data_IF_465929402354
#
_entry.id   IF_465929402354
#
_cell.length_a   1.000
_cell.length_b   1.000
_cell.length_c   1.000
_cell.angle_alpha   90.00
_cell.angle_beta   90.00
_cell.angle_gamma   90.00
#
_symmetry.space_group_name_H-M   'P 1'
#
loop_
_entity.id
_entity.type
_entity.pdbx_description
1 polymer ?
#
# COMPACT_ATOMS: atom_id res chain seq x y z
N UNK A 1 0.80 -24.08 3.54
CA UNK A 1 1.10 -23.48 2.89
C UNK A 1 2.14 -22.22 3.00
N UNK A 2 2.81 -22.09 2.13
CA UNK A 2 3.81 -20.87 2.09
C UNK A 2 3.35 -19.67 1.52
N UNK A 3 3.60 -18.79 1.57
CA UNK A 3 3.34 -17.41 1.09
C UNK A 3 4.71 -16.82 0.38
N UNK A 4 5.25 -16.44 -0.69
CA UNK A 4 6.26 -16.24 -1.19
C UNK A 4 6.14 -15.18 -2.10
N UNK A 5 6.90 -13.67 -2.01
CA UNK A 5 7.21 -12.77 -2.18
C UNK A 5 8.42 -12.31 -3.23
N UNK A 6 7.73 -12.34 -5.14
CA UNK A 6 8.84 -12.15 -5.73
C UNK A 6 8.56 -11.34 -6.51
N UNK A 7 10.49 -10.47 -7.14
CA UNK A 7 9.98 -9.09 -8.13
C UNK A 7 10.06 -9.84 -9.49
N UNK A 8 8.95 -9.31 -9.89
CA UNK A 8 8.64 -9.91 -11.59
C UNK A 8 9.28 -9.24 -12.80
N UNK A 9 9.61 -7.73 -12.74
CA UNK A 9 9.88 -7.50 -13.37
C UNK A 9 11.56 -6.87 -13.33
N UNK A 10 11.59 -5.63 -12.48
CA UNK A 10 12.33 -4.82 -12.33
C UNK A 10 12.26 -4.38 -10.49
N UNK A 11 13.05 -3.75 -9.67
CA UNK A 11 12.85 -3.69 -8.72
C UNK A 11 11.60 -3.49 -8.03
N UNK A 12 10.29 -2.81 -8.40
CA UNK A 12 9.34 -2.11 -7.43
C UNK A 12 8.34 -2.84 -8.03
N UNK A 13 7.84 -4.09 -8.90
CA UNK A 13 6.51 -4.94 -8.84
C UNK A 13 7.06 -5.77 -8.06
N UNK A 14 5.94 -7.19 -7.86
CA UNK A 14 6.17 -7.92 -6.63
C UNK A 14 5.09 -8.66 -6.57
N UNK A 15 4.74 -9.99 -6.78
CA UNK A 15 4.07 -11.18 -6.69
C UNK A 15 3.96 -12.02 -5.37
N UNK A 16 2.61 -12.04 -5.26
CA UNK A 16 2.36 -13.05 -3.61
C UNK A 16 2.41 -14.45 -4.45
N UNK A 17 2.91 -15.16 -3.78
CA UNK A 17 2.84 -17.02 -4.28
C UNK A 17 2.69 -17.47 -3.01
N UNK A 18 1.30 -18.66 -3.50
CA UNK A 18 0.87 -19.63 -3.01
C UNK A 18 1.07 -21.04 -3.57
N UNK A 19 1.54 -21.96 -2.95
CA UNK A 19 1.73 -23.27 -3.60
C UNK A 19 1.83 -22.99 -5.00
N UNK A 20 2.68 -22.18 -5.58
CA UNK A 20 3.04 -22.06 -6.48
C UNK A 20 2.20 -21.20 -7.70
N UNK A 21 0.46 -20.64 -7.74
CA UNK A 21 0.07 -19.91 -8.03
C UNK A 21 -0.04 -18.42 -7.40
N UNK A 22 -0.06 -17.47 -8.31
CA UNK A 22 0.04 -15.86 -8.16
C UNK A 22 -1.50 -15.71 -7.65
N UNK A 23 -1.48 -15.02 -6.48
CA UNK A 23 -2.40 -14.83 -6.23
C UNK A 23 -2.61 -13.44 -5.62
N UNK A 24 -1.69 -12.75 -5.32
CA UNK A 24 -1.55 -11.47 -5.40
C UNK A 24 -0.59 -10.61 -6.15
N UNK A 25 -0.19 -9.50 -6.53
CA UNK A 25 0.44 -8.38 -7.27
C UNK A 25 0.58 -7.01 -5.99
N UNK A 26 1.47 -6.18 -6.67
CA UNK A 26 1.80 -5.09 -5.57
C UNK A 26 2.77 -4.49 -6.13
N UNK A 27 2.83 -3.21 -6.00
CA UNK A 27 3.70 -2.25 -6.17
C UNK A 27 4.50 -1.34 -5.04
N UNK A 28 5.69 -1.86 -4.79
CA UNK A 28 6.27 -0.91 -3.78
C UNK A 28 7.51 0.15 -3.91
N UNK A 29 7.56 1.05 -3.93
CA UNK A 29 8.30 2.31 -4.49
C UNK A 29 8.72 3.42 -3.66
N UNK A 30 10.28 3.02 -3.27
CA UNK A 30 10.57 4.32 -2.34
C UNK A 30 10.88 5.61 -3.08
N UNK A 31 10.65 6.42 -2.31
CA UNK A 31 10.94 8.02 -2.29
C UNK A 31 9.90 8.37 -3.03
N UNK A 32 9.86 9.52 -3.00
CA UNK A 32 8.63 10.88 -3.13
C UNK A 32 7.65 10.27 -4.32
N UNK A 33 6.03 10.07 -4.12
CA UNK A 33 5.52 10.21 -5.28
C UNK A 33 4.56 11.92 -5.26
N UNK A 34 4.73 12.09 -6.47
CA UNK A 34 4.23 13.72 -7.02
C UNK A 34 2.41 13.38 -6.69
N UNK A 35 1.98 12.48 -6.20
CA UNK A 35 0.38 12.81 -6.33
C UNK A 35 0.46 12.73 -4.83
N UNK A 36 1.07 12.54 -4.00
CA UNK A 36 1.42 12.85 -2.66
C UNK A 36 1.73 14.18 -1.74
N UNK A 37 2.17 14.93 -3.05
CA UNK A 37 2.68 16.21 -2.91
C UNK A 37 1.44 17.17 -2.04
N UNK A 38 0.29 17.05 -2.58
CA UNK A 38 -0.82 17.98 -1.96
C UNK A 38 -1.62 16.73 -1.13
N UNK A 39 -2.23 17.19 -0.25
CA UNK A 39 -2.93 16.73 0.27
C UNK A 39 -4.40 17.80 1.15
N UNK A 40 -5.15 17.14 0.71
CA UNK A 40 -6.70 18.17 1.40
C UNK A 40 -7.03 17.56 2.06
N UNK A 41 -8.04 18.27 3.64
CA UNK A 41 -8.74 17.82 4.44
C UNK A 41 -8.12 16.61 5.56
N UNK A 42 -6.40 16.96 6.03
CA UNK A 42 -5.81 16.38 6.69
C UNK A 42 -4.34 16.74 6.09
N UNK A 43 -3.57 15.91 6.95
CA UNK A 43 -2.31 15.89 6.49
C UNK A 43 -1.53 14.54 6.36
N UNK A 44 -0.45 14.44 6.12
CA UNK A 44 0.22 13.17 6.20
C UNK A 44 0.99 13.07 7.78
N UNK A 45 1.18 12.23 8.50
CA UNK A 45 1.71 11.92 9.81
C UNK A 45 3.28 12.61 9.97
N UNK A 46 3.90 13.04 8.95
CA UNK A 46 4.92 13.54 9.01
C UNK A 46 5.67 14.27 7.63
N UNK A 47 6.97 14.89 7.32
CA UNK A 47 7.95 14.91 6.24
C UNK A 47 8.80 14.35 5.92
N UNK A 48 8.93 13.28 6.86
CA UNK A 48 10.61 12.03 6.36
C UNK A 48 10.26 11.68 5.28
N UNK A 49 10.85 10.85 4.85
CA UNK A 49 10.84 10.11 3.45
C UNK A 49 10.00 8.58 3.81
N UNK A 50 9.31 8.16 2.58
CA UNK A 50 8.25 6.98 2.51
C UNK A 50 8.54 6.33 1.62
N UNK A 51 7.87 5.07 1.93
CA UNK A 51 7.56 4.15 0.32
C UNK A 51 5.83 3.56 0.22
N UNK A 52 5.63 4.20 -0.98
CA UNK A 52 4.56 3.85 -1.85
C UNK A 52 4.23 2.21 -1.78
N UNK A 53 2.97 1.70 -1.57
CA UNK A 53 2.14 0.73 -2.03
C UNK A 53 1.49 1.07 -3.24
N UNK A 54 1.38 0.86 -4.07
CA UNK A 54 0.40 0.91 -5.33
C UNK A 54 -0.43 -0.46 -5.79
N UNK A 55 -1.42 -0.69 -6.20
CA UNK A 55 -1.67 -1.40 -6.98
C UNK A 55 -1.84 -2.80 -6.51
N UNK A 56 -1.70 -2.82 -5.13
CA UNK A 56 -2.58 -4.06 -4.68
C UNK A 56 -3.33 -4.70 -5.02
N UNK A 57 -3.06 -5.84 -5.92
CA UNK A 57 -4.38 -6.69 -6.22
C UNK A 57 -4.35 -7.93 -5.85
N UNK A 58 -5.60 -8.61 -5.81
CA UNK A 58 -5.32 -9.97 -5.16
C UNK A 58 -7.19 -10.71 -5.81
N UNK A 59 -6.65 -12.01 -5.68
CA UNK A 59 -7.64 -13.11 -6.40
C UNK A 59 -8.25 -13.39 -5.47
N UNK A 60 -8.53 -12.73 -4.14
CA UNK A 60 -9.12 -13.43 -3.45
C UNK A 60 -9.30 -14.51 -2.16
N UNK A 61 -8.18 -15.60 -2.92
CA UNK A 61 -8.35 -17.16 -2.38
C UNK A 61 -7.96 -17.25 -1.21
N UNK A 62 -6.75 -16.03 -0.44
CA UNK A 62 -6.56 -15.93 0.65
C UNK A 62 -6.66 -14.60 1.51
N UNK A 63 -6.92 -14.74 2.87
CA UNK A 63 -6.87 -13.88 3.62
C UNK A 63 -5.35 -13.24 4.22
N UNK A 64 -5.53 -11.84 4.57
CA UNK A 64 -4.19 -11.17 5.04
C UNK A 64 -3.44 -10.52 4.45
N UNK A 65 -3.66 -10.67 2.77
CA UNK A 65 -2.75 -10.18 2.02
C UNK A 65 -2.06 -8.63 2.10
N UNK A 66 -2.99 -7.94 2.91
CA UNK A 66 -2.65 -6.53 2.79
C UNK A 66 -1.59 -6.38 4.12
N UNK A 67 -2.10 -7.23 5.19
CA UNK A 67 -1.13 -7.98 6.04
C UNK A 67 0.38 -8.02 5.86
N UNK A 68 0.41 -9.05 5.07
CA UNK A 68 1.59 -9.23 4.09
C UNK A 68 2.86 -8.72 3.80
N UNK A 69 1.44 -7.84 2.58
CA UNK A 69 1.78 -6.80 1.96
C UNK A 69 2.99 -5.57 2.98
N UNK A 70 2.27 -5.07 3.79
CA UNK A 70 2.43 -4.28 4.71
C UNK A 70 3.75 -4.79 6.00
N UNK A 71 4.29 -6.08 6.08
CA UNK A 71 4.93 -6.67 7.00
C UNK A 71 6.35 -6.55 6.01
N UNK A 72 5.55 -7.01 4.68
CA UNK A 72 7.18 -7.41 3.56
C UNK A 72 8.06 -5.63 3.77
N UNK A 73 6.62 -4.55 3.57
CA UNK A 73 7.11 -3.31 3.31
C UNK A 73 7.88 -2.84 4.53
N UNK A 74 7.58 -2.61 5.56
CA UNK A 74 7.89 -2.41 7.25
C UNK A 74 9.01 -3.18 7.38
N UNK A 75 9.84 -4.02 6.49
CA UNK A 75 10.98 -4.96 6.82
C UNK A 75 12.34 -4.15 5.99
N UNK A 76 11.64 -3.29 4.94
CA UNK A 76 12.40 -2.28 4.11
C UNK A 76 12.67 -0.82 4.71
N UNK A 77 11.50 -0.39 4.87
CA UNK A 77 11.32 1.38 5.32
C UNK A 77 10.34 1.19 6.34
N UNK A 78 10.66 2.85 6.71
CA UNK A 78 10.05 2.98 8.44
C UNK A 78 8.52 3.54 8.13
N UNK A 79 8.47 4.30 7.07
CA UNK A 79 7.19 4.70 7.25
C UNK A 79 6.41 4.27 5.62
N UNK A 80 5.17 3.86 5.24
CA UNK A 80 4.71 3.46 4.26
C UNK A 80 3.29 4.52 3.64
N UNK A 81 3.24 4.98 2.77
CA UNK A 81 1.75 5.53 2.32
C UNK A 81 1.45 4.62 1.39
N UNK A 82 0.21 5.15 1.42
CA UNK A 82 -0.96 4.24 0.54
C UNK A 82 -1.82 5.38 0.28
N UNK A 83 -2.80 4.94 -0.97
CA UNK A 83 -4.35 5.99 -1.41
C UNK A 83 -5.04 4.08 -1.74
N UNK A 84 -6.29 4.73 -1.39
CA UNK A 84 -7.30 3.99 -1.97
C UNK A 84 -8.91 4.57 -2.19
N UNK A 85 -9.18 3.73 -3.34
CA UNK A 85 -10.65 4.34 -3.74
C UNK A 85 -11.59 4.14 -2.44
N UNK A 86 -12.41 5.75 -2.50
CA UNK A 86 -13.33 6.08 -1.10
C UNK A 86 -14.23 4.69 -1.17
N UNK A 87 -14.81 4.25 -2.09
CA UNK A 87 -15.81 3.07 -1.88
C UNK A 87 -15.05 1.82 -1.86
N UNK A 88 -14.08 1.59 -1.87
CA UNK A 88 -12.98 0.23 -1.50
C UNK A 88 -12.96 0.41 0.37
N UNK A 89 -14.15 -0.11 0.36
CA UNK A 89 -14.50 -0.10 2.40
C UNK A 89 -13.92 -1.40 2.73
N UNK A 90 -13.78 -2.35 2.08
CA UNK A 90 -12.87 -3.46 2.51
C UNK A 90 -11.55 -3.42 2.81
N UNK A 91 -10.61 -2.80 1.27
CA UNK A 91 -9.25 -2.10 1.65
C UNK A 91 -9.44 -1.39 2.78
N UNK A 92 -10.26 0.17 2.86
CA UNK A 92 -10.15 1.00 3.83
C UNK A 92 -10.06 -0.19 5.61
N UNK A 93 -11.18 -1.21 5.41
CA UNK A 93 -11.00 -1.49 6.68
C UNK A 93 -9.56 -2.14 7.22
N UNK A 94 -9.35 -2.84 5.88
CA UNK A 94 -8.02 -3.75 6.13
C UNK A 94 -6.66 -2.77 6.42
N UNK A 95 -6.71 -1.47 5.96
CA UNK A 95 -5.68 -0.76 6.30
C UNK A 95 -5.72 0.01 7.83
N UNK A 96 -6.98 0.00 8.02
CA UNK A 96 -7.26 0.58 9.55
C UNK A 96 -6.88 -0.60 10.54
N UNK A 97 -7.03 -2.05 10.26
CA UNK A 97 -6.61 -3.24 11.00
C UNK A 97 -5.16 -3.41 11.26
N UNK A 98 -4.52 -3.08 10.29
CA UNK A 98 -2.68 -2.71 10.02
C UNK A 98 -2.07 -2.26 10.99
N UNK A 99 -3.16 -0.57 11.08
CA UNK A 99 -2.82 0.27 11.84
C UNK A 99 -2.36 1.45 10.73
N UNK A 100 -2.30 1.72 9.79
CA UNK A 100 -2.75 2.84 8.92
C UNK A 100 -3.49 3.95 9.81
N UNK A 101 -3.44 5.04 9.63
CA UNK A 101 -3.70 6.30 10.01
C UNK A 101 -4.23 6.88 8.68
N UNK A 102 -5.76 7.10 8.60
CA UNK A 102 -6.43 8.12 7.73
C UNK A 102 -5.63 9.12 7.56
N UNK A 103 -5.01 9.93 6.33
CA UNK A 103 -4.78 11.13 6.64
C UNK A 103 -5.52 11.94 5.71
N UNK A 104 -6.15 12.11 4.60
CA UNK A 104 -6.79 12.97 3.90
C UNK A 104 -6.75 12.46 2.24
N UNK A 105 -7.27 13.57 1.62
CA UNK A 105 -7.35 13.06 0.15
C UNK A 105 -6.40 13.62 -0.58
N UNK A 106 -6.20 12.72 -1.60
CA UNK A 106 -5.10 12.97 -2.98
C UNK A 106 -5.63 13.06 -4.35
N UNK A 107 -5.05 13.29 -4.77
CA UNK A 107 -5.83 13.38 -6.34
C UNK A 107 -4.73 12.06 -7.04
N UNK A 108 -5.40 11.80 -7.79
CA UNK A 108 -4.27 10.96 -9.17
C UNK A 108 -4.30 11.32 -10.02
N UNK A 109 -3.52 11.31 -10.90
CA UNK A 109 -3.32 11.54 -12.32
C UNK A 109 -4.22 12.10 -13.14
N UNK A 110 -5.12 11.20 -13.29
CA UNK A 110 -6.72 11.32 -13.92
C UNK A 110 -7.28 12.28 -12.94
N UNK A 111 -7.09 12.96 -11.95
CA UNK A 111 -8.05 13.82 -10.86
C UNK A 111 -8.91 13.33 -10.15
N UNK A 112 -8.47 12.11 -10.06
CA UNK A 112 -10.02 11.02 -9.36
C UNK A 112 -9.48 11.55 -8.03
N UNK A 113 -10.05 11.59 -6.59
CA UNK A 113 -10.06 11.16 -5.01
C UNK A 113 -9.64 10.25 -5.11
N UNK A 114 -8.87 9.93 -3.89
CA UNK A 114 -8.11 8.98 -3.34
C UNK A 114 -8.06 9.11 -1.55
N UNK A 115 -8.65 8.20 -1.50
CA UNK A 115 -8.02 8.22 0.49
C UNK A 115 -6.86 8.08 1.01
N UNK A 116 -6.48 9.18 1.81
CA UNK A 116 -4.90 8.60 1.76
C UNK A 116 -4.79 8.19 3.31
N UNK A 117 -3.60 7.11 3.42
CA UNK A 117 -3.64 6.59 4.66
C UNK A 117 -1.72 6.28 4.72
N UNK A 118 -1.36 6.48 6.03
CA UNK A 118 -0.07 6.06 6.67
C UNK A 118 -0.03 5.55 7.39
N UNK A 119 1.56 4.53 7.76
CA UNK A 119 1.64 3.72 8.75
C UNK A 119 3.32 3.84 9.15
N UNK A 120 3.51 4.35 10.33
CA UNK A 120 5.53 4.33 10.44
C UNK A 120 5.64 3.65 11.87
N UNK A 121 6.17 2.87 11.53
CA UNK A 121 6.96 1.72 12.23
C UNK A 121 7.67 2.43 13.54
N UNK A 122 7.56 1.91 14.25
CA UNK A 122 8.18 2.59 15.72
C UNK A 122 8.80 1.44 16.79
#
# INVERSE_FOLDING_TARGET
NELLLNDISNSDSFVVTDSGSIIATFVLRAGEDPTYKEIREGDWLDDGPYATIHRIASDGSRKGIVHLVTQYALAQYDSIRIDTHRDNVVMRNALLREGYRYCGIIHCWNGSERLAYQLIAR
#
